data_IF_815462908308
#
_entry.id   IF_815462908308
#
_cell.length_a   1.000
_cell.length_b   1.000
_cell.length_c   1.000
_cell.angle_alpha   90.00
_cell.angle_beta   90.00
_cell.angle_gamma   90.00
#
_symmetry.space_group_name_H-M   'P 1'
#
loop_
_entity.id
_entity.type
_entity.pdbx_description
1 polymer ?
#
# COMPACT_ATOMS: atom_id res chain seq x y z
N UNK A 1 8.34 -0.80 1.75
CA UNK A 1 8.18 -1.39 2.95
C UNK A 1 6.87 -2.67 2.76
N UNK A 2 6.84 -3.60 3.08
CA UNK A 2 5.39 -4.51 3.05
C UNK A 2 4.64 -5.36 3.88
N UNK A 3 3.80 -4.88 4.69
CA UNK A 3 2.88 -5.53 5.49
C UNK A 3 2.02 -6.76 5.12
N UNK A 4 1.33 -7.18 5.44
CA UNK A 4 0.55 -8.15 4.87
C UNK A 4 -0.66 -8.38 6.22
N UNK A 5 -2.17 -7.97 5.85
CA UNK A 5 -3.01 -8.04 6.48
C UNK A 5 -4.20 -9.25 5.95
N UNK A 6 -5.03 -10.25 7.13
CA UNK A 6 -5.79 -10.57 6.30
C UNK A 6 -7.52 -10.21 6.92
N UNK A 7 -7.77 -9.47 6.21
CA UNK A 7 -9.25 -8.48 6.40
C UNK A 7 -9.79 -8.08 5.11
N UNK A 8 -11.15 -8.51 5.20
CA UNK A 8 -12.18 -8.18 4.37
C UNK A 8 -12.29 -6.34 4.23
N UNK A 9 -11.53 -5.52 2.85
CA UNK A 9 -11.46 -4.69 2.73
C UNK A 9 -12.90 -4.52 2.09
N UNK A 10 -13.65 -2.66 2.34
CA UNK A 10 -14.82 -2.38 1.48
C UNK A 10 -14.65 -1.25 0.82
N UNK A 11 -15.07 -1.61 -0.84
CA UNK A 11 -15.18 -0.12 -1.29
C UNK A 11 -15.92 0.60 -1.09
N UNK A 12 -16.85 0.97 -0.74
CA UNK A 12 -17.90 1.84 -0.07
C UNK A 12 -17.63 2.27 1.30
N UNK A 13 -16.14 2.14 2.27
CA UNK A 13 -16.22 2.92 3.57
C UNK A 13 -15.08 3.53 3.31
N UNK A 14 -15.16 4.53 4.18
CA UNK A 14 -13.67 5.39 4.39
C UNK A 14 -12.59 4.72 4.26
N UNK A 15 -11.79 5.27 3.65
CA UNK A 15 -10.14 4.44 3.60
C UNK A 15 -10.54 3.15 3.26
N UNK A 16 -10.86 2.18 2.31
CA UNK A 16 -11.37 1.29 1.98
C UNK A 16 -11.68 0.13 3.16
N UNK A 17 -12.21 0.75 3.96
CA UNK A 17 -12.39 0.12 5.96
C UNK A 17 -10.67 -0.45 6.39
N UNK A 18 -10.13 0.11 6.07
CA UNK A 18 -8.63 0.47 6.69
C UNK A 18 -8.68 0.90 8.00
N UNK A 19 -7.77 0.40 9.00
CA UNK A 19 -8.20 0.58 10.24
C UNK A 19 -7.32 1.99 10.24
N UNK A 20 -7.25 3.32 11.21
CA UNK A 20 -6.51 4.10 11.68
C UNK A 20 -5.74 3.63 12.61
N UNK A 21 -5.54 2.66 13.41
CA UNK A 21 -4.22 1.94 14.21
C UNK A 21 -3.24 1.22 13.10
N UNK A 22 -3.93 0.85 11.61
CA UNK A 22 -2.79 -0.01 10.29
C UNK A 22 -2.26 1.32 9.99
N UNK A 23 -3.33 2.26 9.35
CA UNK A 23 -2.42 3.37 9.02
C UNK A 23 -1.17 3.91 9.99
N UNK A 24 -1.15 4.25 11.14
CA UNK A 24 -0.23 4.28 12.08
C UNK A 24 0.65 3.52 12.13
N UNK A 25 0.54 2.58 11.99
CA UNK A 25 1.37 1.33 11.88
C UNK A 25 2.63 1.49 10.90
N UNK A 26 2.08 1.98 9.54
CA UNK A 26 2.75 2.14 8.58
C UNK A 26 3.78 3.27 8.26
N UNK A 27 2.85 4.54 9.15
CA UNK A 27 3.72 5.92 9.39
C UNK A 27 4.74 5.45 10.09
N UNK A 28 4.88 4.73 11.09
CA UNK A 28 5.88 4.46 11.93
C UNK A 28 6.50 3.41 11.44
N UNK A 29 6.45 2.73 10.58
CA UNK A 29 7.37 1.87 9.76
C UNK A 29 8.10 2.62 8.50
N UNK A 30 7.68 3.87 7.98
CA UNK A 30 7.68 4.53 7.01
C UNK A 30 9.41 5.37 7.73
N UNK A 31 8.35 6.50 8.76
CA UNK A 31 9.49 7.11 9.40
C UNK A 31 10.60 5.93 9.98
N UNK A 32 10.41 5.04 10.73
CA UNK A 32 11.96 4.25 11.73
C UNK A 32 12.59 3.79 10.70
N UNK A 33 12.43 3.55 9.53
CA UNK A 33 13.34 2.91 8.75
C UNK A 33 13.74 3.50 7.08
N UNK A 34 12.83 5.02 7.46
CA UNK A 34 12.98 5.51 6.43
C UNK A 34 12.89 5.05 4.84
N UNK A 35 11.50 4.21 5.08
CA UNK A 35 10.91 3.41 3.39
C UNK A 35 10.20 4.71 3.49
N UNK A 36 10.26 5.46 1.74
CA UNK A 36 9.48 6.37 1.29
C UNK A 36 7.89 5.22 0.93
N UNK A 37 8.20 4.82 0.74
CA UNK A 37 6.94 3.93 0.05
C UNK A 37 7.09 2.33 1.31
N UNK A 38 5.31 2.42 1.71
CA UNK A 38 4.92 1.57 2.79
C UNK A 38 3.56 0.75 2.19
N UNK A 39 3.80 -0.64 1.99
CA UNK A 39 1.92 -0.82 1.16
C UNK A 39 1.37 -1.63 2.21
N UNK A 40 0.77 -1.33 2.50
CA UNK A 40 -0.38 -2.57 3.08
C UNK A 40 -1.23 -3.85 2.03
N UNK A 41 -0.84 -5.19 2.10
CA UNK A 41 -1.33 -6.00 1.01
C UNK A 41 -2.27 -7.10 1.94
N UNK A 42 -3.71 -6.87 1.07
CA UNK A 42 -5.03 -7.56 1.14
C UNK A 42 -5.06 -8.40 0.42
N UNK A 43 -5.92 -9.96 1.23
CA UNK A 43 -6.61 -10.26 0.59
C UNK A 43 -7.46 -9.81 -0.81
N UNK A 44 -7.43 -10.10 -1.94
CA UNK A 44 -8.79 -9.62 -2.74
C UNK A 44 -10.30 -10.25 -2.37
N UNK A 45 -11.03 -9.67 -2.70
CA UNK A 45 -12.19 -11.00 -2.46
C UNK A 45 -13.56 -10.43 -3.55
N UNK A 46 -14.58 -11.41 -4.07
CA UNK A 46 -15.26 -10.72 -5.23
C UNK A 46 -16.46 -9.80 -4.84
N UNK A 47 -16.24 -9.02 -3.24
CA UNK A 47 -17.05 -8.05 -3.21
C UNK A 47 -16.38 -6.53 -3.13
N UNK A 48 -14.93 -6.84 -3.44
CA UNK A 48 -14.11 -5.73 -3.90
C UNK A 48 -14.40 -6.16 -5.23
N UNK A 49 -14.90 -4.56 -6.71
CA UNK A 49 -15.13 -4.81 -7.86
C UNK A 49 -13.76 -5.56 -8.24
N UNK A 50 -13.80 -4.92 -9.59
CA UNK A 50 -12.63 -5.79 -10.92
C UNK A 50 -11.51 -4.90 -9.81
N UNK A 51 -10.55 -6.06 -9.98
CA UNK A 51 -8.66 -6.21 -9.34
C UNK A 51 -7.95 -5.30 -9.83
N UNK A 52 -7.80 -4.22 -9.66
CA UNK A 52 -6.61 -2.75 -9.56
C UNK A 52 -5.63 -3.44 -9.40
N UNK A 53 -5.31 -4.07 -8.22
CA UNK A 53 -3.57 -4.60 -7.57
C UNK A 53 -3.93 -3.20 -6.46
N UNK A 54 -3.48 -1.78 -6.69
CA UNK A 54 -3.05 -0.81 -5.91
C UNK A 54 -4.58 -0.10 -6.28
N UNK A 55 -5.25 -0.14 -4.78
CA UNK A 55 -6.30 0.28 -4.32
C UNK A 55 -6.55 1.87 -4.21
N UNK A 56 -5.23 2.07 -3.12
CA UNK A 56 -5.44 4.06 -2.41
C UNK A 56 -3.91 3.91 -2.68
N UNK A 57 -3.58 5.45 -2.64
CA UNK A 57 -2.35 5.85 -2.00
C UNK A 57 -2.54 7.31 -1.52
N UNK A 58 -1.92 6.96 -0.30
CA UNK A 58 -1.94 8.26 0.57
C UNK A 58 -0.57 8.56 1.08
N UNK A 59 -0.20 10.30 0.55
CA UNK A 59 0.82 10.96 1.08
C UNK A 59 0.52 11.55 2.33
N UNK A 60 1.74 11.06 3.38
CA UNK A 60 1.89 11.81 4.65
C UNK A 60 3.31 11.81 5.20
N UNK A 61 3.41 13.77 5.23
CA UNK A 61 4.53 14.04 5.03
C UNK A 61 4.85 13.71 6.68
N UNK A 62 5.89 13.37 6.60
CA UNK A 62 6.85 12.98 7.82
C UNK A 62 7.82 14.07 7.95
N UNK A 63 6.95 14.99 8.74
CA UNK A 63 7.67 16.25 9.96
C UNK A 63 8.55 16.37 10.69
N UNK A 64 9.16 14.85 11.05
CA UNK A 64 10.39 14.48 11.59
C UNK A 64 11.63 14.32 10.73
N UNK A 65 11.59 14.24 9.37
CA UNK A 65 12.55 14.41 8.57
C UNK A 65 12.76 15.70 8.15
N UNK A 66 13.52 16.61 8.19
CA UNK A 66 13.83 17.70 7.73
C UNK A 66 14.34 17.64 5.85
N UNK A 67 13.68 17.10 5.14
CA UNK A 67 13.94 17.28 3.95
C UNK A 67 12.75 17.36 2.55
N UNK A 68 12.89 17.99 1.74
CA UNK A 68 11.61 18.28 1.44
C UNK A 68 11.01 17.16 0.55
N UNK A 69 12.09 16.22 0.12
CA UNK A 69 11.41 14.71 -0.07
C UNK A 69 11.35 13.35 0.75
N UNK A 70 10.64 13.78 1.93
CA UNK A 70 10.15 13.54 3.15
C UNK A 70 9.28 12.15 3.07
N UNK A 71 8.24 12.92 2.04
CA UNK A 71 6.58 11.88 1.82
C UNK A 71 7.05 10.21 2.39
N UNK A 72 6.02 10.03 2.86
CA UNK A 72 5.82 9.09 3.54
C UNK A 72 4.85 8.16 2.50
N UNK A 73 4.87 7.60 1.61
CA UNK A 73 3.88 6.78 0.81
C UNK A 73 2.88 5.74 1.12
N UNK A 74 1.65 5.29 1.42
CA UNK A 74 1.17 4.26 2.09
C UNK A 74 0.32 3.93 1.17
N UNK A 75 0.75 2.92 0.85
CA UNK A 75 0.45 2.50 -0.55
C UNK A 75 -1.03 1.06 -0.02
N UNK A 76 -2.48 1.06 -0.28
CA UNK A 76 -2.90 -0.16 -0.10
C UNK A 76 -3.04 -0.83 -1.40
N UNK A 77 -2.74 -2.29 -1.19
CA UNK A 77 -3.12 -3.07 -2.53
C UNK A 77 -3.89 -3.93 -2.16
N UNK A 78 -4.71 -5.27 -3.25
CA UNK A 78 -4.63 -6.34 -2.98
C UNK A 78 -4.38 -6.89 -4.02
N UNK A 79 -4.61 -8.76 -3.52
CA UNK A 79 -4.06 -9.81 -4.27
C UNK A 79 -5.01 -10.68 -4.71
N UNK A 80 -5.49 -11.07 -5.38
CA UNK A 80 -5.99 -12.30 -5.58
C UNK A 80 -5.52 -13.55 -5.31
N UNK A 81 -6.10 -14.15 -4.48
CA UNK A 81 -5.62 -15.58 -3.79
C UNK A 81 -6.40 -16.96 -4.23
N UNK A 82 -7.79 -16.79 -5.30
CA UNK A 82 -8.25 -17.68 -5.97
C UNK A 82 -7.28 -18.51 -6.66
N UNK A 83 -6.77 -18.17 -7.50
CA UNK A 83 -5.61 -18.70 -8.40
C UNK A 83 -3.96 -18.23 -7.74
N UNK A 84 -3.30 -19.00 -7.25
CA UNK A 84 -2.60 -18.74 -6.30
C UNK A 84 -1.00 -18.94 -7.30
N UNK A 85 -1.17 -19.75 -8.96
CA UNK A 85 -0.48 -19.51 -9.89
C UNK A 85 0.02 -17.64 -10.70
N UNK A 86 -1.32 -16.89 -10.42
CA UNK A 86 -1.29 -15.60 -10.90
C UNK A 86 -0.51 -14.92 -10.27
N UNK A 87 -0.55 -15.23 -8.77
CA UNK A 87 0.45 -14.08 -7.40
C UNK A 87 1.71 -13.62 -7.80
N UNK A 88 2.87 -14.62 -8.25
CA UNK A 88 3.66 -13.80 -9.17
C UNK A 88 3.68 -12.94 -9.93
N UNK A 89 2.71 -12.97 -10.88
CA UNK A 89 2.56 -11.76 -12.08
C UNK A 89 1.71 -10.56 -10.94
N UNK A 90 0.61 -10.99 -10.66
CA UNK A 90 -0.30 -9.96 -9.67
C UNK A 90 0.80 -8.65 -8.88
N UNK A 91 1.63 -9.67 -8.21
CA UNK A 91 3.55 -9.26 -7.72
C UNK A 91 4.22 -8.09 -8.17
N UNK A 92 4.25 -8.19 -9.62
CA UNK A 92 4.88 -7.89 -10.51
C UNK A 92 4.64 -6.53 -10.96
N UNK A 93 3.30 -6.46 -11.16
CA UNK A 93 1.90 -5.50 -11.30
C UNK A 93 1.89 -4.31 -10.19
N UNK A 94 1.69 -4.60 -9.06
CA UNK A 94 2.01 -4.25 -7.69
C UNK A 94 3.24 -3.37 -7.37
N UNK A 95 4.59 -4.03 -8.22
CA UNK A 95 5.85 -3.50 -8.06
C UNK A 95 6.53 -3.22 -9.33
N UNK A 96 6.20 -2.60 -10.46
CA UNK A 96 6.96 -2.53 -11.48
C UNK A 96 8.31 -1.88 -11.08
N UNK A 97 9.40 -2.46 -11.36
CA UNK A 97 10.65 -1.71 -11.47
C UNK A 97 10.89 -0.49 -11.43
N UNK A 98 11.19 0.37 -10.52
CA UNK A 98 11.14 1.71 -10.01
C UNK A 98 10.73 2.12 -11.36
N UNK A 99 9.85 3.21 -11.69
CA UNK A 99 9.89 4.74 -12.01
C UNK A 99 10.92 5.46 -10.73
N UNK A 100 12.03 5.70 -11.35
CA UNK A 100 12.65 6.67 -10.18
C UNK A 100 12.10 7.96 -10.09
N UNK A 101 11.43 7.70 -8.62
CA UNK A 101 11.14 9.06 -8.47
C UNK A 101 12.29 9.89 -8.33
N UNK A 102 13.06 10.96 -8.84
CA UNK A 102 13.96 11.67 -8.94
C UNK A 102 13.85 12.50 -10.26
N UNK A 103 13.07 13.32 -10.38
CA UNK A 103 13.07 15.14 -10.82
C UNK A 103 12.04 15.61 -10.83
N UNK A 104 12.22 16.97 -9.68
CA UNK A 104 12.56 18.43 -10.61
C UNK A 104 12.75 19.16 -9.25
#
# INVERSE_FOLDING_TARGET
MIDTKWKRLKEDALRESVSSADMYQMLAYGHRYGAPEVVLLYPHHAGLQHWTGRRATYQVEDSLRRSPDSAIHVVIATIELIDLKLVPFQLRQLFPRSQCFGAT
#
